data_IF_247709880404
#
_entry.id   IF_247709880404
#
_cell.length_a   1.000
_cell.length_b   1.000
_cell.length_c   1.000
_cell.angle_alpha   90.00
_cell.angle_beta   90.00
_cell.angle_gamma   90.00
#
_symmetry.space_group_name_H-M   'P 1'
#
loop_
_entity.id
_entity.type
_entity.pdbx_description
1 polymer ?
#
# COMPACT_ATOMS: atom_id res chain seq x y z
N UNK A 1 16.72 41.05 -0.84
CA UNK A 1 17.61 40.36 -1.52
C UNK A 1 17.40 39.09 -2.03
N UNK A 2 17.72 39.07 -3.06
CA UNK A 2 17.56 37.33 -3.41
C UNK A 2 18.73 36.43 -2.99
N UNK A 3 18.94 35.69 -2.47
CA UNK A 3 19.76 34.89 -1.95
C UNK A 3 20.19 34.25 -3.15
N UNK A 4 21.72 34.58 -3.32
CA UNK A 4 22.37 33.41 -4.93
C UNK A 4 22.59 32.22 -4.32
N UNK A 5 21.67 31.32 -4.90
CA UNK A 5 21.67 29.80 -4.63
C UNK A 5 23.19 29.14 -5.25
N UNK A 6 24.41 29.14 -5.07
CA UNK A 6 25.23 28.14 -5.34
C UNK A 6 24.90 26.95 -5.69
N UNK A 7 24.41 26.85 -7.39
CA UNK A 7 24.26 25.25 -7.62
C UNK A 7 25.14 24.51 -7.46
N UNK A 8 25.65 23.23 -6.55
CA UNK A 8 26.44 21.99 -7.07
C UNK A 8 26.42 20.98 -8.07
N UNK A 9 26.85 20.92 -8.88
CA UNK A 9 26.59 20.07 -9.91
C UNK A 9 27.50 18.87 -9.81
N UNK A 10 27.46 17.80 -9.87
CA UNK A 10 28.14 16.57 -9.39
C UNK A 10 28.74 16.09 -11.52
N UNK A 11 30.07 16.17 -11.19
CA UNK A 11 30.87 15.97 -11.98
C UNK A 11 31.78 14.96 -12.24
N UNK A 12 31.73 14.05 -13.82
CA UNK A 12 33.03 12.85 -13.74
C UNK A 12 31.64 11.57 -13.59
N UNK A 13 32.57 10.52 -13.77
CA UNK A 13 32.14 9.19 -13.57
C UNK A 13 31.35 8.60 -12.59
N UNK A 14 31.81 9.16 -11.32
CA UNK A 14 31.14 8.83 -10.22
C UNK A 14 30.35 9.67 -9.67
N UNK A 15 29.90 10.55 -10.08
CA UNK A 15 28.79 11.10 -10.14
C UNK A 15 28.01 11.31 -8.82
N UNK A 16 26.91 10.19 -8.52
CA UNK A 16 26.42 8.84 -7.68
C UNK A 16 27.15 9.15 -6.33
N UNK A 17 28.35 9.03 -6.52
CA UNK A 17 29.06 8.65 -5.33
C UNK A 17 29.74 10.09 -4.52
N UNK A 18 29.51 11.16 -5.26
CA UNK A 18 29.82 12.29 -4.71
C UNK A 18 28.64 12.97 -3.88
N UNK A 19 27.46 12.49 -4.17
CA UNK A 19 26.02 12.73 -3.79
C UNK A 19 25.20 12.07 -2.66
N UNK A 20 26.13 10.69 -2.89
CA UNK A 20 25.22 9.94 -1.88
C UNK A 20 25.47 10.14 -0.32
N UNK A 21 24.23 9.84 0.65
CA UNK A 21 24.44 10.10 1.52
C UNK A 21 23.02 10.14 1.98
N UNK A 22 22.79 10.44 3.71
CA UNK A 22 21.52 10.86 4.31
C UNK A 22 21.42 12.51 4.29
N UNK A 23 20.09 13.08 3.39
CA UNK A 23 19.94 14.35 3.55
C UNK A 23 18.67 14.70 4.23
N UNK A 24 18.86 15.58 5.78
CA UNK A 24 17.83 15.63 6.54
C UNK A 24 18.11 15.03 7.55
N UNK A 25 16.99 15.00 8.64
CA UNK A 25 16.80 13.79 10.06
C UNK A 25 15.91 13.24 10.11
N UNK A 26 14.69 14.06 10.73
CA UNK A 26 13.57 13.47 11.09
C UNK A 26 12.55 12.37 10.19
N UNK A 27 12.95 13.47 8.40
CA UNK A 27 12.21 13.52 7.60
C UNK A 27 13.37 13.99 6.34
N UNK A 28 13.51 13.29 5.14
CA UNK A 28 14.29 13.78 4.18
C UNK A 28 14.73 12.71 3.32
N UNK A 29 15.76 12.64 2.57
CA UNK A 29 15.60 11.58 1.53
C UNK A 29 17.26 11.22 1.65
N UNK A 30 17.44 10.05 1.31
CA UNK A 30 18.96 8.85 1.55
C UNK A 30 19.18 8.93 -0.16
N UNK A 31 20.16 9.14 -0.49
CA UNK A 31 20.93 8.74 -1.99
C UNK A 31 22.14 7.81 -1.90
N UNK A 32 21.96 6.67 -3.03
CA UNK A 32 22.78 5.57 -2.94
C UNK A 32 23.42 5.59 -4.00
N UNK A 33 24.47 5.14 -4.08
CA UNK A 33 25.44 5.24 -5.25
C UNK A 33 25.26 4.25 -6.49
N UNK A 34 24.29 3.63 -6.30
CA UNK A 34 23.72 2.84 -7.35
C UNK A 34 22.66 3.74 -8.23
N UNK A 35 22.56 5.21 -8.14
CA UNK A 35 21.23 5.50 -8.41
C UNK A 35 19.97 4.81 -7.68
N UNK A 36 19.73 4.66 -6.82
CA UNK A 36 18.67 4.42 -6.06
C UNK A 36 18.37 5.58 -4.41
N UNK A 37 17.33 5.66 -4.34
CA UNK A 37 16.89 6.62 -3.36
C UNK A 37 15.91 5.98 -1.98
N UNK A 38 15.71 6.84 -1.09
CA UNK A 38 14.90 6.60 -0.25
C UNK A 38 14.58 7.85 0.29
N UNK A 39 13.42 8.10 0.00
CA UNK A 39 12.41 8.78 0.50
C UNK A 39 11.57 8.66 2.32
N UNK A 40 11.99 9.59 3.18
CA UNK A 40 11.44 9.12 4.14
C UNK A 40 10.69 10.28 5.03
N UNK A 41 9.99 10.04 5.95
CA UNK A 41 8.86 10.93 7.25
C UNK A 41 8.22 10.24 7.83
N UNK A 42 7.55 11.05 8.67
CA UNK A 42 6.38 10.44 9.45
C UNK A 42 5.81 9.74 8.65
N UNK A 43 5.88 8.30 9.56
CA UNK A 43 4.96 7.16 9.08
C UNK A 43 4.81 6.76 7.23
N UNK A 44 6.12 7.55 6.66
CA UNK A 44 6.51 7.46 5.34
C UNK A 44 7.95 6.59 4.96
N UNK A 45 8.19 5.76 3.74
CA UNK A 45 9.01 5.24 3.52
C UNK A 45 8.73 4.85 2.03
N UNK A 46 9.51 5.39 1.45
CA UNK A 46 9.50 5.04 -0.62
C UNK A 46 10.53 5.04 -0.98
N UNK A 47 11.30 3.96 -1.47
CA UNK A 47 12.19 3.61 -2.85
C UNK A 47 12.07 3.97 -4.00
N UNK A 48 13.17 4.22 -4.62
CA UNK A 48 12.99 4.12 -6.22
C UNK A 48 13.97 5.01 -7.01
N UNK A 49 14.66 5.12 -8.21
CA UNK A 49 15.42 5.31 -8.69
C UNK A 49 15.82 7.11 -8.80
N UNK A 50 16.99 7.77 -9.08
CA UNK A 50 17.14 8.79 -9.75
C UNK A 50 18.18 8.90 -10.70
N UNK A 51 17.80 9.99 -11.68
CA UNK A 51 18.46 10.00 -12.98
C UNK A 51 19.39 11.44 -12.33
N UNK A 52 20.32 11.83 -13.27
CA UNK A 52 21.04 12.95 -13.26
C UNK A 52 20.22 13.47 -14.96
N UNK A 53 19.93 14.81 -14.82
CA UNK A 53 19.75 15.31 -15.97
C UNK A 53 19.95 16.70 -16.12
N UNK A 54 20.70 16.99 -16.55
CA UNK A 54 22.04 18.40 -16.69
C UNK A 54 22.44 18.79 -15.40
N UNK A 55 21.85 19.75 -14.57
CA UNK A 55 22.10 20.31 -13.69
C UNK A 55 21.24 19.68 -12.68
N UNK A 56 20.70 19.18 -12.61
CA UNK A 56 19.04 18.52 -11.91
C UNK A 56 19.25 17.39 -11.67
N UNK A 57 18.32 16.60 -10.53
CA UNK A 57 18.18 15.11 -10.36
C UNK A 57 16.51 15.22 -10.71
N UNK A 58 15.88 14.13 -11.38
CA UNK A 58 14.31 13.49 -11.52
C UNK A 58 14.86 12.16 -11.05
N UNK A 59 13.51 12.08 -10.11
CA UNK A 59 13.26 11.37 -9.16
C UNK A 59 12.32 9.83 -9.25
N UNK A 60 12.05 8.93 -9.59
CA UNK A 60 10.94 8.26 -10.29
C UNK A 60 10.94 7.14 -8.85
N UNK A 61 10.31 7.42 -8.22
CA UNK A 61 9.52 6.47 -6.78
C UNK A 61 8.82 5.37 -7.42
N UNK A 62 9.39 4.01 -6.85
CA UNK A 62 8.59 2.55 -7.13
C UNK A 62 7.19 2.99 -6.62
N UNK A 63 6.31 2.51 -7.61
CA UNK A 63 4.60 2.39 -7.70
C UNK A 63 4.38 1.26 -6.82
N UNK A 64 2.92 1.37 -6.43
CA UNK A 64 2.04 0.64 -5.80
C UNK A 64 0.86 0.48 -6.70
N UNK A 65 0.72 -0.49 -7.26
CA UNK A 65 -0.57 -0.94 -7.49
C UNK A 65 -1.85 -0.29 -7.02
N UNK A 66 -2.79 0.55 -7.87
CA UNK A 66 -3.47 1.09 -7.05
C UNK A 66 -4.43 -0.07 -6.73
N UNK A 67 -4.96 -1.54 -7.35
CA UNK A 67 -5.77 -1.86 -7.47
C UNK A 67 -5.01 -3.72 -6.36
N UNK A 68 -5.08 -3.99 -5.37
CA UNK A 68 -4.27 -5.54 -5.78
C UNK A 68 -5.47 -6.43 -4.65
N UNK A 69 -5.44 -7.55 -4.94
CA UNK A 69 -6.32 -8.92 -4.43
C UNK A 69 -5.93 -9.80 -4.13
N UNK A 70 -6.10 -9.61 -3.03
CA UNK A 70 -4.93 -11.10 -2.27
C UNK A 70 -6.50 -12.20 -1.59
N UNK A 71 -5.50 -13.46 -2.12
CA UNK A 71 -6.79 -14.54 -1.36
C UNK A 71 -6.27 -16.20 -0.71
N UNK A 72 -7.00 -16.41 0.22
CA UNK A 72 -6.30 -17.89 0.17
C UNK A 72 -7.79 -18.65 0.60
N UNK A 73 -7.46 -20.06 1.02
CA UNK A 73 -8.49 -20.85 1.72
C UNK A 73 -8.74 -20.73 3.15
N UNK A 74 -9.33 -20.34 3.99
CA UNK A 74 -10.04 -20.59 5.13
C UNK A 74 -10.57 -21.60 5.69
N UNK A 75 -10.25 -23.02 6.05
CA UNK A 75 -11.11 -24.34 6.39
C UNK A 75 -12.38 -23.61 7.47
N UNK A 76 -12.09 -22.61 8.22
CA UNK A 76 -13.41 -22.30 9.04
C UNK A 76 -14.42 -21.51 8.81
N UNK A 77 -14.43 -21.15 7.53
CA UNK A 77 -15.58 -20.38 6.60
C UNK A 77 -16.31 -21.57 6.04
N UNK A 78 -15.53 -22.76 5.87
CA UNK A 78 -16.81 -23.74 4.94
C UNK A 78 -16.93 -23.19 3.46
N UNK A 79 -18.32 -23.34 3.35
CA UNK A 79 -18.65 -22.68 1.72
C UNK A 79 -19.52 -21.46 1.60
N UNK A 80 -18.82 -20.89 2.94
CA UNK A 80 -19.01 -19.06 3.04
C UNK A 80 -17.58 -18.38 2.27
N UNK A 81 -18.03 -17.02 2.04
CA UNK A 81 -16.72 -16.11 1.44
C UNK A 81 -17.05 -15.06 2.08
N UNK A 82 -15.94 -14.98 2.71
CA UNK A 82 -15.37 -13.35 3.41
C UNK A 82 -14.20 -12.72 2.55
N UNK A 83 -14.55 -11.51 2.56
CA UNK A 83 -13.83 -10.33 1.92
C UNK A 83 -13.78 -8.84 2.37
N UNK A 84 -12.70 -8.81 2.91
CA UNK A 84 -12.04 -7.64 3.15
C UNK A 84 -12.15 -6.48 2.68
N UNK A 85 -12.20 -4.93 2.82
CA UNK A 85 -11.74 -4.50 2.37
C UNK A 85 -10.81 -3.12 2.95
N UNK A 86 -9.66 -2.42 1.96
CA UNK A 86 -9.07 -1.32 2.70
C UNK A 86 -8.54 0.07 1.84
N UNK A 87 -9.09 0.91 1.52
CA UNK A 87 -8.57 2.21 0.90
C UNK A 87 -9.58 2.32 0.31
N UNK A 88 -10.79 2.09 0.82
CA UNK A 88 -12.50 2.44 -0.47
C UNK A 88 -13.25 3.24 0.53
N UNK A 89 -12.80 4.02 1.31
CA UNK A 89 -13.69 4.51 2.04
C UNK A 89 -13.88 6.06 1.26
N UNK A 90 -13.43 6.73 0.58
CA UNK A 90 -13.69 7.59 -0.52
C UNK A 90 -15.07 7.65 -1.58
N UNK A 91 -15.65 6.38 -1.32
CA UNK A 91 -16.72 6.41 -1.89
C UNK A 91 -16.85 5.98 -3.69
N UNK A 92 -15.41 5.86 -4.02
CA UNK A 92 -15.53 6.14 -5.72
C UNK A 92 -14.94 4.72 -6.27
N UNK A 93 -15.11 3.83 -5.23
CA UNK A 93 -14.91 2.38 -5.72
C UNK A 93 -16.50 1.57 -5.70
N UNK A 94 -16.09 0.17 -6.34
CA UNK A 94 -17.28 -0.56 -6.71
C UNK A 94 -16.94 -2.38 -7.09
N UNK A 95 -17.85 -2.85 -6.68
CA UNK A 95 -17.69 -4.11 -6.67
C UNK A 95 -18.98 -5.15 -7.41
N UNK A 96 -18.58 -5.70 -7.69
CA UNK A 96 -19.55 -6.93 -8.41
C UNK A 96 -19.21 -7.95 -7.87
N UNK A 97 -20.27 -9.06 -6.97
CA UNK A 97 -19.82 -10.45 -6.84
C UNK A 97 -20.70 -11.20 -7.35
N UNK A 98 -20.02 -12.35 -8.30
CA UNK A 98 -20.70 -13.30 -9.56
C UNK A 98 -21.32 -12.15 -11.08
N UNK A 99 -22.87 -12.49 -10.63
CA UNK A 99 -23.65 -12.12 -11.99
C UNK A 99 -24.39 -10.42 -11.05
N UNK A 100 -24.46 -10.16 -10.00
CA UNK A 100 -24.95 -9.59 -9.34
C UNK A 100 -24.77 -7.93 -9.99
N UNK A 101 -25.68 -7.12 -9.38
CA UNK A 101 -25.03 -5.30 -10.13
C UNK A 101 -24.45 -5.27 -9.27
N UNK A 102 -23.04 -4.11 -10.13
CA UNK A 102 -22.17 -3.26 -9.56
C UNK A 102 -22.54 -2.47 -8.57
N UNK A 103 -22.07 -2.28 -7.82
CA UNK A 103 -22.36 -1.31 -6.55
C UNK A 103 -21.45 -0.60 -5.78
N UNK A 104 -21.65 0.24 -5.29
CA UNK A 104 -20.69 0.87 -4.63
C UNK A 104 -19.85 0.42 -3.58
N UNK A 105 -18.76 0.92 -2.92
CA UNK A 105 -18.00 -0.15 -2.16
C UNK A 105 -18.32 0.76 -0.71
N UNK A 106 -18.72 1.88 -0.57
CA UNK A 106 -18.71 2.72 0.31
C UNK A 106 -19.76 3.91 -0.23
N UNK A 107 -20.35 4.50 0.65
CA UNK A 107 -21.12 5.65 0.59
C UNK A 107 -19.98 6.90 0.45
N UNK A 108 -20.37 8.02 -0.40
CA UNK A 108 -19.38 9.18 -0.03
C UNK A 108 -19.55 9.74 1.07
N UNK A 109 -18.23 10.27 1.69
CA UNK A 109 -18.15 10.60 2.87
C UNK A 109 -17.84 9.81 4.16
N UNK A 110 -17.66 8.75 3.49
CA UNK A 110 -17.33 8.00 4.23
C UNK A 110 -16.15 7.20 5.72
N UNK A 111 -15.75 8.69 6.51
CA UNK A 111 -14.73 8.67 6.85
C UNK A 111 -15.16 8.05 8.97
N UNK A 112 -16.49 7.72 8.78
CA UNK A 112 -16.48 7.81 10.33
C UNK A 112 -16.86 6.48 10.99
N UNK A 113 -15.96 5.69 10.56
CA UNK A 113 -16.08 3.93 11.58
C UNK A 113 -15.40 3.46 11.15
N UNK A 114 -15.12 2.42 12.16
CA UNK A 114 -13.65 1.43 12.43
C UNK A 114 -13.34 0.37 11.18
N UNK A 115 -12.31 -0.27 10.92
CA UNK A 115 -12.16 -1.16 10.35
C UNK A 115 -11.99 -2.56 11.27
N UNK A 116 -12.71 -3.71 10.78
CA UNK A 116 -12.46 -4.09 9.99
C UNK A 116 -13.70 -3.80 8.60
N UNK A 117 -13.26 -3.47 7.43
CA UNK A 117 -14.96 -3.88 6.47
C UNK A 117 -14.79 -5.06 5.90
N UNK A 118 -16.08 -5.84 6.42
CA UNK A 118 -16.44 -7.52 6.06
C UNK A 118 -17.48 -7.26 5.40
N UNK A 119 -17.47 -7.94 4.04
CA UNK A 119 -18.72 -8.60 3.31
C UNK A 119 -18.54 -10.25 3.64
N UNK A 120 -19.78 -10.60 3.79
CA UNK A 120 -19.60 -11.89 3.62
C UNK A 120 -21.21 -12.83 3.35
N UNK A 121 -20.88 -13.79 2.30
CA UNK A 121 -21.57 -14.42 1.31
C UNK A 121 -21.76 -16.17 2.19
N UNK A 122 -22.86 -16.19 2.14
CA UNK A 122 -22.74 -17.67 2.72
C UNK A 122 -23.22 -18.56 1.01
N UNK A 123 -22.18 -18.44 0.25
CA UNK A 123 -22.19 -19.05 -1.25
C UNK A 123 -20.86 -18.72 -1.99
N UNK A 124 -20.39 -20.11 -2.57
CA UNK A 124 -18.86 -19.77 -3.22
C UNK A 124 -19.39 -18.47 -4.06
N UNK A 125 -17.71 -18.06 -4.48
CA UNK A 125 -17.78 -16.70 -5.14
C UNK A 125 -16.83 -17.09 -6.49
N UNK A 126 -17.77 -17.29 -7.70
CA UNK A 126 -16.89 -17.76 -9.21
C UNK A 126 -16.37 -16.57 -9.77
N UNK A 127 -16.96 -15.53 -9.32
CA UNK A 127 -15.70 -14.30 -10.06
C UNK A 127 -15.94 -12.81 -9.14
N UNK A 128 -14.79 -11.89 -8.98
CA UNK A 128 -14.78 -10.73 -8.71
C UNK A 128 -15.07 -9.44 -10.05
N UNK A 129 -15.32 -8.60 -9.83
CA UNK A 129 -14.77 -7.57 -10.66
C UNK A 129 -14.76 -5.92 -9.37
N UNK A 130 -14.44 -5.20 -9.50
CA UNK A 130 -13.74 -4.01 -8.85
C UNK A 130 -13.60 -2.92 -9.76
N UNK A 131 -14.60 -1.60 -10.02
CA UNK A 131 -13.99 -0.66 -10.50
C UNK A 131 -13.59 0.33 -10.14
N UNK A 132 -12.49 1.00 -9.72
CA UNK A 132 -11.97 1.63 -9.09
C UNK A 132 -11.76 3.31 -9.90
N UNK A 133 -12.19 4.72 -9.84
CA UNK A 133 -11.61 5.62 -9.99
C UNK A 133 -10.02 5.91 -10.22
N UNK A 134 -9.53 6.61 -11.68
CA UNK A 134 -8.12 6.38 -11.87
C UNK A 134 -8.35 7.88 -10.89
N UNK A 135 -7.22 8.10 -9.73
CA UNK A 135 -6.70 9.76 -9.22
C UNK A 135 -5.73 9.79 -9.18
N UNK A 136 -5.16 9.39 -10.43
CA UNK A 136 -3.50 10.11 -11.15
C UNK A 136 -4.07 11.30 -11.17
N UNK A 137 -2.93 12.75 -10.54
CA UNK A 137 -2.86 13.92 -10.88
C UNK A 137 -3.23 14.67 -12.16
N UNK A 138 -3.30 13.85 -13.41
CA UNK A 138 -3.41 14.40 -14.68
C UNK A 138 -4.18 13.23 -15.69
N UNK A 139 -4.52 12.12 -14.41
CA UNK A 139 -5.70 11.08 -14.83
C UNK A 139 -7.03 11.87 -14.28
N UNK A 140 -8.22 11.97 -15.50
CA UNK A 140 -9.23 12.26 -15.50
C UNK A 140 -10.26 11.39 -14.69
N UNK A 141 -11.30 12.19 -14.62
CA UNK A 141 -12.10 11.11 -13.73
C UNK A 141 -12.16 9.65 -14.96
N UNK A 142 -11.98 8.98 -15.03
CA UNK A 142 -11.90 7.40 -15.86
C UNK A 142 -11.93 6.74 -14.74
N UNK A 143 -13.03 5.45 -14.72
CA UNK A 143 -12.54 4.17 -14.34
C UNK A 143 -11.88 3.64 -14.65
N UNK A 144 -11.24 2.45 -13.74
CA UNK A 144 -10.56 1.27 -14.26
C UNK A 144 -11.26 0.10 -13.76
N UNK A 145 -11.70 -0.99 -14.36
CA UNK A 145 -12.48 -1.98 -14.03
C UNK A 145 -11.12 -3.47 -14.31
N UNK A 146 -10.87 -3.93 -12.85
CA UNK A 146 -10.48 -5.29 -13.02
C UNK A 146 -10.97 -6.37 -12.37
N UNK A 147 -11.08 -7.70 -12.93
CA UNK A 147 -11.55 -8.66 -13.25
C UNK A 147 -10.78 -9.92 -12.79
N UNK A 148 -11.08 -10.66 -11.49
CA UNK A 148 -10.63 -12.04 -11.07
C UNK A 148 -11.78 -12.94 -11.60
N UNK A 149 -11.22 -13.92 -11.74
CA UNK A 149 -12.16 -15.67 -12.02
C UNK A 149 -10.98 -16.24 -10.80
N UNK A 150 -12.60 -16.67 -9.95
CA UNK A 150 -11.81 -17.72 -8.65
C UNK A 150 -12.39 -19.49 -9.28
N UNK A 151 -11.36 -19.50 -9.85
CA UNK A 151 -11.07 -21.11 -10.46
C UNK A 151 -10.74 -21.89 -9.38
N UNK A 152 -9.85 -21.20 -8.56
CA UNK A 152 -9.25 -22.17 -6.94
C UNK A 152 -9.89 -22.29 -6.57
N UNK A 153 -11.27 -21.33 -6.24
CA UNK A 153 -12.43 -21.60 -5.02
C UNK A 153 -11.70 -20.80 -3.74
N UNK A 154 -11.30 -19.83 -3.64
CA UNK A 154 -10.67 -19.09 -2.36
C UNK A 154 -11.77 -18.67 -1.74
N UNK A 155 -12.11 -18.43 -0.64
CA UNK A 155 -13.32 -18.18 0.59
C UNK A 155 -12.97 -17.36 1.05
N UNK A 156 -11.82 -16.51 1.33
CA UNK A 156 -11.56 -15.43 1.92
C UNK A 156 -10.31 -14.45 0.93
N UNK A 157 -10.99 -13.02 0.96
CA UNK A 157 -10.41 -12.18 0.22
C UNK A 157 -9.78 -10.94 0.89
N UNK A 158 -8.77 -10.25 0.56
CA UNK A 158 -8.54 -9.05 1.33
C UNK A 158 -8.30 -8.08 -0.22
N UNK A 159 -8.78 -7.52 -0.19
CA UNK A 159 -9.18 -6.49 -1.75
C UNK A 159 -8.44 -4.99 -0.83
N UNK A 160 -7.44 -4.35 -1.53
CA UNK A 160 -6.70 -3.46 -1.61
C UNK A 160 -6.71 -2.37 -2.54
N UNK A 161 -7.17 -1.02 -2.55
CA UNK A 161 -7.49 0.42 -3.15
C UNK A 161 -6.00 1.20 -2.13
N UNK A 162 -5.03 1.26 -3.06
CA UNK A 162 -4.37 1.80 -2.84
C UNK A 162 -4.09 3.56 -3.35
N UNK A 163 -3.93 4.43 -2.44
CA UNK A 163 -4.65 6.32 -2.79
C UNK A 163 -3.30 6.51 -3.50
N UNK A 164 -3.39 7.11 -4.63
CA UNK A 164 -2.32 7.93 -5.17
C UNK A 164 -1.22 8.80 -3.87
N UNK A 165 -0.35 8.50 -3.74
CA UNK A 165 0.76 8.74 -2.64
C UNK A 165 1.52 9.87 -2.90
N UNK A 166 1.52 11.44 -2.55
CA UNK A 166 1.80 12.35 -3.35
C UNK A 166 3.62 12.25 -2.90
N UNK A 167 4.19 11.23 -1.98
CA UNK A 167 5.62 10.84 -1.72
C UNK A 167 5.69 9.66 -2.78
N UNK A 168 5.25 9.29 -3.54
CA UNK A 168 5.49 8.84 -4.71
C UNK A 168 5.42 8.89 -5.74
N UNK A 169 4.83 10.35 -6.32
CA UNK A 169 5.27 10.88 -7.40
C UNK A 169 6.25 11.63 -7.70
N UNK A 170 6.55 11.04 -9.19
CA UNK A 170 7.71 11.82 -9.74
C UNK A 170 8.34 13.32 -9.14
N UNK A 171 9.36 13.73 -9.06
CA UNK A 171 9.85 14.80 -8.43
C UNK A 171 11.24 15.16 -9.57
N UNK A 172 11.16 16.36 -9.28
CA UNK A 172 12.94 16.53 -9.29
C UNK A 172 13.74 17.51 -8.02
N UNK A 173 15.22 17.40 -8.16
CA UNK A 173 15.84 18.40 -6.95
C UNK A 173 17.02 18.98 -7.81
N UNK A 174 17.21 20.05 -6.79
CA UNK A 174 18.28 20.21 -7.05
C UNK A 174 19.91 20.89 -5.89
N UNK A 175 20.76 20.07 -5.92
CA UNK A 175 21.58 20.26 -5.11
C UNK A 175 22.43 22.20 -5.36
N UNK A 176 23.08 22.08 -3.77
CA UNK A 176 23.66 23.19 -3.64
C UNK A 176 24.27 23.22 -2.83
N UNK A 177 25.43 24.07 -2.48
CA UNK A 177 26.33 24.56 -1.00
C UNK A 177 25.44 25.73 -0.58
N UNK A 178 25.02 25.56 1.00
CA UNK A 178 25.03 26.25 1.75
C UNK A 178 25.97 27.43 2.13
N UNK A 179 25.75 28.64 2.52
CA UNK A 179 26.96 29.43 2.84
C UNK A 179 28.50 28.82 3.26
N UNK A 180 27.63 28.02 4.55
CA UNK A 180 28.99 27.37 5.51
C UNK A 180 29.85 26.39 4.44
N UNK A 181 29.27 26.15 3.16
CA UNK A 181 29.92 24.93 2.07
C UNK A 181 29.15 23.37 2.51
N UNK A 182 28.34 23.37 3.13
CA UNK A 182 27.38 21.93 3.24
C UNK A 182 26.58 22.09 2.47
N UNK A 183 26.69 20.69 1.67
CA UNK A 183 25.82 20.35 0.85
C UNK A 183 24.30 19.95 0.96
N UNK A 184 23.09 20.78 0.37
CA UNK A 184 22.25 20.67 0.52
C UNK A 184 20.74 19.79 -0.39
N UNK A 185 20.00 19.38 -0.46
CA UNK A 185 19.17 18.99 -1.80
C UNK A 185 17.61 19.72 -1.66
N UNK A 186 17.38 20.42 -2.66
CA UNK A 186 15.69 20.98 -2.81
C UNK A 186 14.93 20.05 -3.66
N UNK A 187 14.01 19.62 -2.77
CA UNK A 187 12.73 18.62 -3.65
C UNK A 187 11.88 19.54 -4.16
N UNK A 188 11.46 19.26 -5.50
CA UNK A 188 10.32 20.36 -6.02
C UNK A 188 9.08 19.96 -4.77
N UNK A 189 8.82 18.65 -4.31
CA UNK A 189 7.73 18.25 -3.64
C UNK A 189 8.15 18.12 -1.69
N UNK A 190 9.02 18.07 -1.40
CA UNK A 190 9.33 18.25 0.27
C UNK A 190 10.02 19.24 0.56
N UNK A 191 10.44 19.57 2.15
CA UNK A 191 11.69 20.29 2.13
C UNK A 191 11.28 21.64 2.11
N UNK A 192 10.59 21.84 1.50
CA UNK A 192 10.50 23.94 1.32
C UNK A 192 12.38 24.10 0.73
N UNK A 193 11.85 25.80 0.54
CA UNK A 193 13.25 26.31 -0.17
C UNK A 193 14.62 26.06 0.41
N UNK A 194 14.65 26.04 1.68
CA UNK A 194 15.71 25.64 2.17
C UNK A 194 16.41 23.72 2.09
N UNK A 195 15.61 22.96 1.48
CA UNK A 195 15.75 21.55 1.26
C UNK A 195 16.60 20.65 2.57
N UNK A 196 17.15 19.83 2.26
CA UNK A 196 17.71 18.71 3.53
C UNK A 196 19.18 19.36 3.05
N UNK A 197 19.34 19.38 4.58
CA UNK A 197 20.97 19.38 4.81
C UNK A 197 21.65 18.10 4.68
N UNK A 198 22.67 17.82 3.92
CA UNK A 198 23.40 16.56 3.96
C UNK A 198 23.66 16.87 5.42
N UNK A 199 23.88 15.49 6.35
CA UNK A 199 24.51 15.04 7.82
C UNK A 199 26.36 14.34 7.40
N UNK A 200 26.93 15.54 7.84
CA UNK A 200 28.37 15.56 8.10
C UNK A 200 28.48 14.32 8.35
N UNK A 201 30.04 13.82 7.98
CA UNK A 201 30.21 12.79 6.83
C UNK A 201 29.40 11.51 7.25
N UNK A 202 28.48 10.54 6.08
CA UNK A 202 28.32 9.72 6.67
C UNK A 202 29.25 8.75 7.13
N UNK A 203 29.87 8.35 8.30
CA UNK A 203 30.56 7.39 8.80
C UNK A 203 30.13 6.08 8.37
N UNK A 204 30.55 5.22 7.69
CA UNK A 204 30.15 4.09 7.06
C UNK A 204 29.83 2.97 8.69
N UNK A 205 30.45 3.37 9.14
CA UNK A 205 30.37 2.54 10.56
C UNK A 205 29.20 3.04 11.54
N UNK A 206 28.20 4.54 11.27
CA UNK A 206 27.27 4.63 11.96
C UNK A 206 26.14 3.80 11.94
N UNK A 207 25.68 3.33 13.13
CA UNK A 207 24.53 2.58 13.33
C UNK A 207 23.36 2.96 12.35
N UNK A 208 22.80 3.99 12.36
CA UNK A 208 22.12 5.01 11.59
C UNK A 208 22.13 4.50 9.80
N UNK A 209 23.22 4.50 9.66
CA UNK A 209 23.57 4.25 8.07
C UNK A 209 23.41 3.09 7.71
N UNK A 210 24.03 2.02 8.88
CA UNK A 210 24.29 0.80 8.17
C UNK A 210 22.80 0.36 8.58
N UNK A 211 21.75 0.69 9.28
CA UNK A 211 20.31 0.52 9.64
C UNK A 211 19.36 1.22 7.93
N UNK A 212 20.28 2.32 7.53
CA UNK A 212 19.43 2.25 6.60
C UNK A 212 19.83 1.37 5.28
N UNK A 213 21.33 0.99 5.35
CA UNK A 213 21.52 -0.24 4.48
C UNK A 213 21.14 -1.21 3.96
N UNK A 214 20.67 -1.81 5.40
CA UNK A 214 19.70 -2.35 6.05
C UNK A 214 18.78 -2.78 5.17
N UNK A 215 17.51 -1.68 5.37
CA UNK A 215 16.60 -1.57 5.06
C UNK A 215 16.36 -1.70 3.38
N UNK A 216 17.10 -1.00 2.87
CA UNK A 216 17.51 -1.06 1.30
C UNK A 216 17.84 -2.52 1.02
N UNK A 217 18.86 -3.36 1.64
CA UNK A 217 18.87 -4.62 1.12
C UNK A 217 17.70 -5.75 1.41
N UNK A 218 17.07 -5.42 2.26
CA UNK A 218 15.36 -6.46 2.84
C UNK A 218 14.61 -5.57 1.46
N UNK A 219 14.59 -4.13 1.56
CA UNK A 219 13.63 -3.74 0.68
C UNK A 219 14.31 -4.15 -1.02
N UNK A 220 15.57 -4.33 -1.43
CA UNK A 220 15.59 -5.36 -3.29
C UNK A 220 15.79 -6.63 -2.78
N UNK A 221 15.67 -7.12 -2.06
CA UNK A 221 15.89 -8.96 -1.62
C UNK A 221 14.02 -8.93 -1.87
N UNK A 222 13.30 -8.21 -1.26
CA UNK A 222 11.71 -8.66 -2.05
C UNK A 222 11.52 -8.50 -2.98
N UNK A 223 12.78 -8.04 -4.20
CA UNK A 223 12.23 -8.21 -5.32
C UNK A 223 11.32 -7.22 -6.01
N UNK A 224 10.25 -6.57 -5.32
CA UNK A 224 9.19 -5.65 -6.04
C UNK A 224 8.38 -5.19 -4.49
N UNK A 225 7.79 -4.32 -4.33
CA UNK A 225 6.42 -3.45 -3.83
C UNK A 225 5.68 -4.34 -3.49
N UNK A 226 5.21 -5.42 -4.78
CA UNK A 226 4.23 -6.35 -5.01
C UNK A 226 4.38 -7.46 -4.39
N UNK A 227 3.99 -7.41 -3.25
CA UNK A 227 4.10 -8.83 -2.41
C UNK A 227 3.30 -9.94 -3.13
N UNK A 228 3.61 -11.07 -3.48
CA UNK A 228 3.20 -12.12 -3.71
C UNK A 228 2.30 -12.76 -2.70
N UNK A 229 2.75 -12.39 -1.53
CA UNK A 229 1.99 -13.05 -0.59
C UNK A 229 1.92 -11.68 0.75
N UNK A 230 0.52 -12.24 1.62
CA UNK A 230 0.53 -10.85 2.59
C UNK A 230 0.13 -12.14 3.81
N UNK A 231 0.64 -11.90 5.09
CA UNK A 231 0.30 -12.37 6.42
C UNK A 231 -1.17 -11.47 7.21
N UNK A 232 -1.76 -12.43 7.38
CA UNK A 232 -3.14 -11.26 8.41
C UNK A 232 -3.32 -12.22 9.37
N UNK A 233 -4.18 -11.68 10.09
CA UNK A 233 -4.80 -12.22 11.76
C UNK A 233 -6.67 -12.28 11.31
N UNK A 234 -6.80 -13.07 12.43
CA UNK A 234 -8.36 -12.77 12.16
C UNK A 234 -9.39 -11.63 12.01
N UNK A 235 -8.43 -10.57 12.27
CA UNK A 235 -9.24 -9.25 12.77
C UNK A 235 -8.41 -8.58 11.29
N UNK A 236 -8.04 -9.08 10.24
CA UNK A 236 -7.23 -8.77 8.91
C UNK A 236 -6.17 -7.48 9.34
N UNK A 237 -5.62 -7.85 10.53
CA UNK A 237 -3.92 -7.30 10.66
C UNK A 237 -3.38 -7.43 9.49
N UNK A 238 -2.27 -6.88 9.12
CA UNK A 238 -1.98 -7.27 8.50
C UNK A 238 -0.10 -7.17 8.76
N UNK A 239 0.34 -8.25 8.72
CA UNK A 239 2.12 -8.49 8.96
C UNK A 239 2.99 -9.04 7.94
N UNK A 240 4.24 -8.77 8.96
CA UNK A 240 5.31 -9.71 7.65
C UNK A 240 5.93 -10.46 8.72
N UNK A 241 5.66 -11.29 9.68
CA UNK A 241 6.27 -12.05 10.51
C UNK A 241 7.67 -12.66 9.84
N UNK A 242 8.92 -13.09 10.48
CA UNK A 242 9.63 -13.85 10.30
C UNK A 242 8.94 -15.56 10.75
N UNK A 243 8.74 -16.30 9.54
CA UNK A 243 8.01 -17.76 9.53
C UNK A 243 8.60 -18.55 10.27
N UNK A 244 10.34 -18.24 10.55
CA UNK A 244 10.81 -19.55 11.61
C UNK A 244 10.44 -19.42 12.75
N UNK A 245 9.49 -18.31 13.20
CA UNK A 245 9.07 -18.24 14.49
C UNK A 245 7.61 -18.81 14.88
N UNK A 246 7.22 -19.86 13.37
CA UNK A 246 5.59 -20.03 13.60
C UNK A 246 5.72 -21.44 12.96
N UNK A 247 4.82 -22.36 13.25
CA UNK A 247 4.28 -23.62 12.86
C UNK A 247 3.29 -23.63 11.75
N UNK A 248 3.62 -24.13 10.90
CA UNK A 248 2.25 -24.33 9.69
C UNK A 248 0.84 -25.44 10.42
N UNK A 249 0.28 -24.74 10.46
CA UNK A 249 -1.06 -25.69 10.54
C UNK A 249 -1.85 -25.97 9.19
N UNK A 250 -1.72 -27.52 8.89
CA UNK A 250 -2.71 -27.70 7.36
C UNK A 250 -3.95 -27.52 7.73
N UNK A 251 -4.36 -28.16 9.12
CA UNK A 251 -6.32 -28.18 8.96
C UNK A 251 -6.38 -26.96 9.03
N UNK A 252 -5.91 -26.12 9.69
CA UNK A 252 -6.43 -24.69 9.99
C UNK A 252 -6.52 -24.00 8.74
N UNK A 253 -5.61 -24.08 8.16
CA UNK A 253 -4.41 -22.98 6.88
C UNK A 253 -4.15 -22.03 7.34
N UNK A 254 -2.96 -22.49 8.72
CA UNK A 254 -2.50 -20.86 9.19
C UNK A 254 -0.79 -21.39 10.34
N UNK A 255 0.10 -20.27 10.20
CA UNK A 255 1.09 -20.58 10.62
C UNK A 255 0.64 -19.64 12.45
N UNK A 256 1.20 -20.77 13.27
CA UNK A 256 0.69 -20.61 14.59
C UNK A 256 2.15 -20.34 15.34
N UNK A 257 2.57 -19.26 16.21
CA UNK A 257 3.38 -19.25 16.43
C UNK A 257 3.93 -19.81 17.64
N UNK A 258 5.18 -20.13 17.74
CA UNK A 258 5.70 -21.06 18.51
C UNK A 258 5.65 -20.94 20.12
N UNK A 259 5.52 -19.50 20.44
CA UNK A 259 5.04 -19.21 21.57
C UNK A 259 3.57 -19.19 22.09
N UNK A 260 2.44 -19.24 21.21
CA UNK A 260 0.94 -19.37 21.36
C UNK A 260 0.90 -21.22 22.56
N UNK A 261 0.33 -20.38 23.29
CA UNK A 261 -0.09 -21.33 24.58
C UNK A 261 -1.41 -22.12 24.16
N UNK A 262 -1.52 -23.26 24.14
CA UNK A 262 -2.68 -24.35 24.11
C UNK A 262 -3.81 -23.69 24.57
N UNK A 263 -4.52 -22.77 25.28
CA UNK A 263 -5.73 -22.17 26.37
C UNK A 263 -5.90 -20.97 25.58
N UNK A 264 -5.38 -20.21 25.07
CA UNK A 264 -5.43 -18.92 24.42
C UNK A 264 -6.97 -18.48 24.58
N UNK A 265 -7.85 -18.04 25.12
CA UNK A 265 -9.18 -17.36 25.04
C UNK A 265 -9.04 -16.04 24.13
N UNK A 266 -7.64 -15.92 23.72
CA UNK A 266 -7.56 -14.09 22.82
C UNK A 266 -7.09 -14.75 21.12
N UNK A 267 -7.29 -16.33 20.78
CA UNK A 267 -7.18 -17.10 19.60
C UNK A 267 -6.97 -15.67 18.52
N UNK A 268 -7.96 -14.92 18.62
CA UNK A 268 -8.04 -13.99 17.29
C UNK A 268 -7.15 -12.66 17.65
N UNK A 269 -6.75 -12.68 18.89
CA UNK A 269 -6.71 -11.33 18.86
C UNK A 269 -4.53 -11.65 18.62
N UNK A 270 -3.95 -10.41 17.75
CA UNK A 270 -2.40 -10.18 17.94
C UNK A 270 -2.09 -11.26 16.51
N UNK A 271 -0.64 -11.62 16.64
CA UNK A 271 -0.27 -11.78 15.31
C UNK A 271 0.21 -13.57 15.41
N UNK A 272 -0.29 -13.92 16.77
CA UNK A 272 0.32 -15.56 16.80
C UNK A 272 -0.30 -16.10 15.88
N UNK A 273 -1.59 -15.68 15.65
CA UNK A 273 -2.31 -16.68 14.35
C UNK A 273 -1.95 -16.05 13.08
N UNK A 274 -1.71 -16.71 11.88
CA UNK A 274 -1.70 -15.67 10.81
C UNK A 274 -2.12 -16.92 9.62
N UNK A 275 -3.06 -16.42 8.43
CA UNK A 275 -3.36 -17.04 7.33
C UNK A 275 -2.20 -15.84 6.19
N UNK A 276 -1.78 -16.92 5.40
CA UNK A 276 -0.95 -16.50 4.40
C UNK A 276 -2.04 -16.38 3.08
N UNK A 277 -2.48 -14.86 2.35
CA UNK A 277 -3.18 -14.60 1.44
C UNK A 277 -2.34 -14.44 0.06
N UNK A 278 -2.04 -15.04 -0.73
CA UNK A 278 -1.29 -15.22 -2.18
C UNK A 278 -1.95 -13.80 -2.73
N UNK A 279 -1.52 -13.41 -3.42
CA UNK A 279 -1.80 -12.37 -4.55
C UNK A 279 -2.34 -12.91 -5.73
N UNK A 280 -3.62 -12.48 -5.99
CA UNK A 280 -4.45 -13.01 -6.78
C UNK A 280 -4.03 -12.15 -8.17
N UNK A 281 -4.07 -12.69 -9.42
CA UNK A 281 -4.32 -12.32 -10.96
C UNK A 281 -5.40 -11.37 -10.99
N UNK A 282 -5.12 -10.57 -11.46
CA UNK A 282 -6.25 -9.39 -12.03
C UNK A 282 -6.01 -8.57 -13.59
N UNK A 283 -7.23 -9.11 -14.69
CA UNK A 283 -7.00 -8.83 -15.76
C UNK A 283 -7.88 -7.11 -15.99
N UNK A 284 -7.27 -6.09 -16.33
CA UNK A 284 -7.65 -4.87 -16.29
C UNK A 284 -8.40 -5.27 -17.33
N UNK A 285 -10.14 -4.73 -17.74
CA UNK A 285 -10.55 -4.26 -18.97
C UNK A 285 -10.51 -3.04 -19.42
N UNK A 286 -10.29 -2.21 -20.38
CA UNK A 286 -11.01 -1.12 -21.13
C UNK A 286 -11.80 -0.88 -21.38
N UNK A 287 -12.81 -0.11 -20.65
CA UNK A 287 -14.02 0.37 -21.35
C UNK A 287 -14.51 1.92 -20.29
N UNK A 288 -15.90 1.82 -20.79
CA UNK A 288 -16.41 3.11 -20.28
C UNK A 288 -17.23 2.75 -18.85
N UNK A 289 -16.53 2.86 -17.85
CA UNK A 289 -18.11 2.47 -16.71
C UNK A 289 -19.03 3.39 -16.16
N UNK A 290 -19.36 3.57 -16.89
CA UNK A 290 -20.65 4.66 -16.02
C UNK A 290 -21.43 4.09 -14.61
N UNK A 291 -20.85 5.31 -13.94
CA UNK A 291 -21.38 5.24 -12.47
C UNK A 291 -22.93 5.17 -12.09
N UNK A 292 -23.81 5.99 -13.11
CA UNK A 292 -25.09 5.92 -12.94
C UNK A 292 -25.61 4.90 -13.13
N UNK A 293 -25.08 3.14 -13.57
CA UNK A 293 -25.67 2.27 -13.90
C UNK A 293 -25.61 0.91 -12.65
N UNK A 294 -24.26 1.62 -11.60
CA UNK A 294 -24.55 0.98 -10.70
C UNK A 294 -26.05 0.92 -9.57
N UNK A 295 -26.12 0.06 -8.83
CA UNK A 295 -26.68 0.04 -7.93
C UNK A 295 -27.00 1.12 -6.62
N UNK A 296 -27.88 1.65 -5.85
CA UNK A 296 -27.35 3.40 -5.15
C UNK A 296 -27.36 3.15 -3.98
N UNK A 297 -27.55 1.93 -3.40
CA UNK A 297 -27.21 1.15 -2.01
C UNK A 297 -25.80 1.17 -1.98
N UNK A 298 -24.40 1.48 -1.29
CA UNK A 298 -23.11 1.09 -1.37
C UNK A 298 -23.22 0.04 -0.09
N UNK A 299 -22.44 -0.69 -0.47
CA UNK A 299 -21.86 -2.31 0.90
C UNK A 299 -21.73 -1.87 1.95
N UNK A 300 -20.94 -0.66 2.09
CA UNK A 300 -21.04 -0.06 3.76
C UNK A 300 -21.90 1.30 3.96
N UNK A 301 -22.28 1.18 4.76
CA UNK A 301 -22.62 2.85 4.92
C UNK A 301 -22.45 3.33 5.88
N UNK A 302 -21.90 4.89 6.45
CA UNK A 302 -21.72 5.64 6.92
C UNK A 302 -22.37 7.05 6.93
N UNK A 303 -23.01 7.24 8.16
CA UNK A 303 -23.88 8.67 8.77
C UNK A 303 -22.97 8.92 9.95
N UNK A 304 -22.05 9.50 9.49
CA UNK A 304 -21.04 10.48 10.52
C UNK A 304 -22.09 11.53 12.01
N UNK A 305 -23.01 11.86 11.58
CA UNK A 305 -24.16 12.95 12.14
C UNK A 305 -24.97 11.28 12.56
N UNK A 306 -25.66 10.23 12.97
CA UNK A 306 -25.89 9.35 12.61
C UNK A 306 -25.32 7.78 12.99
N UNK A 307 -24.49 8.01 14.13
CA UNK A 307 -23.59 6.36 13.93
C UNK A 307 -24.76 5.24 13.47
N UNK A 308 -25.72 5.02 14.62
CA UNK A 308 -26.16 4.29 14.79
C UNK A 308 -27.00 3.56 13.36
N UNK A 309 -27.09 4.56 12.22
CA UNK A 309 -27.60 3.95 10.88
C UNK A 309 -26.28 3.72 10.02
N UNK A 310 -25.22 3.57 10.56
CA UNK A 310 -23.95 2.90 10.10
C UNK A 310 -23.76 1.49 10.11
N UNK A 311 -23.15 0.62 8.90
CA UNK A 311 -22.88 -0.38 8.86
C UNK A 311 -21.60 -0.88 8.58
N UNK A 312 -20.42 -2.05 8.90
CA UNK A 312 -19.59 -1.69 8.63
C UNK A 312 -18.91 -3.73 8.13
N UNK A 313 -20.32 -4.60 8.80
CA UNK A 313 -20.28 -5.85 8.51
C UNK A 313 -21.45 -5.97 8.00
N UNK A 314 -21.67 -7.13 6.90
CA UNK A 314 -22.82 -7.61 5.60
C UNK A 314 -22.53 -8.74 5.46
N UNK A 315 -23.44 -9.34 6.01
CA UNK A 315 -23.57 -10.90 5.99
C UNK A 315 -24.80 -10.82 4.88
N UNK A 316 -24.66 -11.97 3.54
CA UNK A 316 -25.62 -12.00 2.58
C UNK A 316 -25.93 -13.62 2.51
N UNK A 317 -27.42 -13.94 3.02
CA UNK A 317 -27.30 -15.15 3.21
C UNK A 317 -28.40 -15.53 1.60
N UNK A 318 -28.38 -16.41 0.99
CA UNK A 318 -29.66 -17.09 -0.16
C UNK A 318 -30.74 -16.64 0.35
N UNK A 319 -31.59 -15.32 -0.54
CA UNK A 319 -33.02 -15.85 -0.81
C UNK A 319 -33.13 -17.77 -1.42
N UNK A 320 -33.77 -18.53 -0.44
CA UNK A 320 -34.21 -19.69 -0.84
C UNK A 320 -35.51 -19.20 -1.76
N UNK A 321 -35.60 -19.08 -2.74
CA UNK A 321 -37.07 -18.92 -3.57
C UNK A 321 -37.41 -20.30 -3.49
N UNK A 322 -38.29 -20.12 -2.71
CA UNK A 322 -39.37 -21.77 -2.57
C UNK A 322 -39.94 -21.80 -4.03
#
# INVERSE_FOLDING_TARGET
>A
MAQEVNHYIATGKDRSKTISGQYGDLSGICLFEDGKFMLYGYATMVFGSYVFEKDYLLFYPDQLPQFQLYACHNPTLGDEVSVNFRGFEEGKAFVQFGDDSMQPVFNDGANCFDFPYIYEQSHPMPQLKFTVQNEGFDAGSAYQTFHHQNDQRFNDFIAINNKPQRARANFGAYLYLTEDKKLAISLSNYGGRKGFLRETPVDPTQKRWLEILTMKKEYESAGSIELTAIFSNAEYNISYPDLAEYNFDKATNQYISKSAEDNDQERDQGDRYLRQYTKQPLVPKQGKFDSKTAATASLFFASCNKPDESYNHIKRRKEITK
#
